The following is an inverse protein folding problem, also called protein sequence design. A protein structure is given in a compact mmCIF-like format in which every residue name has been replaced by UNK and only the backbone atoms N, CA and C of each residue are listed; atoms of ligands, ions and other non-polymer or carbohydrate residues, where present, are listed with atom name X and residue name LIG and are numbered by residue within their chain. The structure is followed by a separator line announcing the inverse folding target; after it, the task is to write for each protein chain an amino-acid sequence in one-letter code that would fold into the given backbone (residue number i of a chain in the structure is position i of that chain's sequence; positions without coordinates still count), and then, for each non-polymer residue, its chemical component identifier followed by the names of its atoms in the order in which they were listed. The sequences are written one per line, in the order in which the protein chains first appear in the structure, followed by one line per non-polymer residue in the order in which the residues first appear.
data_IF_258370887861
#
_entry.id   IF_258370887861
#
_cell.length_a   1.000
_cell.length_b   1.000
_cell.length_c   1.000
_cell.angle_alpha   90.00
_cell.angle_beta   90.00
_cell.angle_gamma   90.00
#
_symmetry.space_group_name_H-M   'P 1'
#
loop_
_entity.id
_entity.type
_entity.pdbx_description
1 polymer ?
#
# COMPACT_ATOMS: atom_id res chain seq x y z
N UNK A 1 -20.15 -22.35 -10.68
CA UNK A 1 -19.26 -21.52 -10.99
C UNK A 1 -18.67 -21.75 -12.77
N UNK A 2 -18.54 -20.14 -13.42
CA UNK A 2 -18.62 -19.81 -14.35
C UNK A 2 -17.38 -20.36 -14.74
N UNK A 3 -16.30 -21.15 -15.12
CA UNK A 3 -14.95 -21.24 -15.75
C UNK A 3 -14.98 -20.37 -16.95
N UNK A 4 -14.62 -19.34 -17.30
CA UNK A 4 -14.46 -18.32 -18.40
C UNK A 4 -12.72 -18.74 -18.76
N UNK A 5 -12.84 -19.79 -19.59
CA UNK A 5 -11.38 -19.98 -20.37
C UNK A 5 -11.42 -19.37 -21.78
N UNK A 6 -11.04 -18.19 -22.59
CA UNK A 6 -10.51 -17.75 -23.49
C UNK A 6 -9.22 -18.40 -23.76
N UNK A 7 -9.27 -18.68 -25.24
CA UNK A 7 -8.04 -19.34 -25.95
C UNK A 7 -7.91 -18.04 -26.40
N UNK A 8 -6.72 -17.56 -26.89
CA UNK A 8 -5.88 -16.73 -27.39
C UNK A 8 -4.79 -17.67 -27.97
N UNK A 9 -5.08 -17.93 -29.13
CA UNK A 9 -4.11 -18.72 -30.21
C UNK A 9 -3.37 -20.10 -29.93
N UNK A 10 -2.11 -20.51 -29.97
CA UNK A 10 -1.77 -21.68 -30.58
C UNK A 10 -1.18 -22.51 -28.38
N UNK A 11 -1.03 -21.52 -27.78
CA UNK A 11 -0.84 -21.06 -26.59
C UNK A 11 -1.74 -21.09 -25.44
N UNK A 12 -1.53 -22.07 -24.33
CA UNK A 12 -2.08 -21.55 -23.24
C UNK A 12 -1.60 -20.67 -22.45
N UNK A 13 -2.39 -18.96 -22.84
CA UNK A 13 -1.65 -17.84 -21.73
C UNK A 13 -2.23 -18.58 -20.37
N UNK A 14 -2.09 -19.25 -18.97
CA UNK A 14 -2.01 -18.82 -17.65
C UNK A 14 -2.90 -17.70 -17.18
N UNK A 15 -4.16 -16.69 -18.36
CA UNK A 15 -4.02 -15.59 -17.71
C UNK A 15 -4.56 -15.09 -16.06
N UNK A 16 -4.79 -16.63 -15.11
CA UNK A 16 -5.39 -15.71 -13.62
C UNK A 16 -3.74 -15.98 -13.02
N UNK A 17 -2.57 -16.29 -13.31
CA UNK A 17 -1.50 -16.66 -13.06
C UNK A 17 -0.66 -15.19 -13.04
N UNK A 18 -1.10 -14.42 -14.56
CA UNK A 18 -0.52 -13.45 -14.90
C UNK A 18 -1.00 -12.48 -14.37
N UNK A 19 -2.47 -11.93 -13.89
CA UNK A 19 -3.14 -11.21 -13.35
C UNK A 19 -2.81 -11.06 -11.92
N UNK A 20 -2.54 -12.61 -11.23
CA UNK A 20 -1.90 -12.66 -10.10
C UNK A 20 -0.88 -12.20 -9.74
N UNK A 21 -0.20 -12.21 -10.66
CA UNK A 21 1.23 -11.74 -10.70
C UNK A 21 1.25 -9.90 -10.56
N UNK A 22 0.71 -9.55 -11.14
CA UNK A 22 0.40 -8.12 -11.68
C UNK A 22 -0.23 -7.36 -10.45
N UNK A 23 -1.12 -8.30 -9.57
CA UNK A 23 -1.87 -7.88 -8.56
C UNK A 23 -0.63 -8.03 -7.40
N UNK A 24 -0.01 -8.51 -7.28
CA UNK A 24 1.41 -8.80 -6.31
C UNK A 24 2.07 -7.80 -6.71
N UNK A 25 2.71 -7.90 -7.47
CA UNK A 25 3.67 -6.69 -7.84
C UNK A 25 3.44 -4.82 -7.57
N UNK A 26 1.94 -5.35 -7.83
CA UNK A 26 1.45 -3.70 -7.57
C UNK A 26 0.63 -3.65 -6.05
N UNK A 27 0.40 -4.74 -5.20
CA UNK A 27 0.43 -4.53 -3.93
C UNK A 27 1.53 -4.50 -3.15
N UNK A 28 2.78 -5.11 -3.76
CA UNK A 28 4.04 -4.69 -2.98
C UNK A 28 4.62 -3.33 -3.18
N UNK A 29 4.50 -2.72 -4.35
CA UNK A 29 4.91 -1.45 -4.43
C UNK A 29 3.87 -0.13 -3.51
N UNK A 30 2.69 -0.63 -3.60
CA UNK A 30 1.69 0.40 -2.85
C UNK A 30 1.64 -0.32 -1.09
N UNK A 31 2.30 -1.04 -1.21
CA UNK A 31 2.80 -1.44 0.60
C UNK A 31 3.90 -0.55 0.84
N UNK A 32 5.29 -0.66 -0.49
CA UNK A 32 6.34 0.61 0.62
C UNK A 32 5.87 1.63 0.18
N UNK A 33 4.99 2.19 -0.65
CA UNK A 33 4.30 3.76 -0.45
C UNK A 33 3.82 3.62 0.87
N UNK A 34 2.98 2.85 1.64
CA UNK A 34 1.93 3.41 2.50
C UNK A 34 2.93 2.80 3.57
N UNK A 35 3.76 2.63 3.68
CA UNK A 35 4.85 2.68 4.51
C UNK A 35 5.68 3.71 5.03
N UNK A 36 6.18 4.03 3.29
CA UNK A 36 6.40 5.16 3.49
C UNK A 36 5.51 6.71 3.75
N UNK A 37 4.52 6.52 3.85
CA UNK A 37 3.84 7.75 3.81
C UNK A 37 3.37 7.81 5.95
N UNK A 38 3.60 6.25 6.34
CA UNK A 38 3.45 5.99 7.70
C UNK A 38 4.23 6.52 8.40
N UNK A 39 5.36 6.66 7.93
CA UNK A 39 6.88 6.79 8.74
C UNK A 39 6.82 8.36 8.02
N UNK A 40 6.53 9.09 7.13
CA UNK A 40 6.24 10.47 7.12
C UNK A 40 5.25 11.29 8.06
N UNK A 41 4.53 10.82 8.32
CA UNK A 41 3.42 11.01 9.57
C UNK A 41 4.02 10.75 10.86
N UNK A 42 4.55 9.70 11.31
CA UNK A 42 5.22 9.77 12.29
C UNK A 42 6.70 10.74 12.57
N UNK A 43 7.50 11.10 11.35
CA UNK A 43 8.67 11.81 11.96
C UNK A 43 7.87 13.45 12.02
N UNK A 44 6.62 13.91 10.75
CA UNK A 44 5.85 14.76 11.20
C UNK A 44 5.66 15.21 12.67
N UNK A 45 4.55 14.21 13.17
CA UNK A 45 4.35 14.48 14.57
C UNK A 45 5.42 14.77 15.92
N UNK A 46 6.76 13.80 15.47
CA UNK A 46 7.58 13.75 16.44
C UNK A 46 8.29 15.07 16.31
N UNK A 47 8.62 15.49 15.35
CA UNK A 47 9.29 17.21 14.75
C UNK A 47 8.36 18.14 15.36
N UNK A 48 7.43 18.51 15.38
CA UNK A 48 5.88 19.33 16.05
C UNK A 48 6.66 19.98 16.98
N UNK A 49 6.95 19.36 18.14
CA UNK A 49 6.77 20.17 19.56
C UNK A 49 8.36 20.71 19.44
N UNK A 50 9.52 20.11 18.48
CA UNK A 50 10.75 20.91 18.32
C UNK A 50 10.51 21.98 17.55
N UNK A 51 9.57 22.12 16.57
CA UNK A 51 9.64 22.88 15.67
C UNK A 51 9.20 24.07 16.15
N UNK A 52 8.15 23.99 17.24
CA UNK A 52 7.53 25.22 18.06
C UNK A 52 8.19 26.01 19.31
N UNK A 53 9.03 25.18 19.67
CA UNK A 53 9.75 25.43 20.88
C UNK A 53 10.96 25.93 20.81
N UNK A 54 11.62 25.98 19.38
CA UNK A 54 12.66 26.81 19.14
C UNK A 54 12.27 28.58 19.66
N UNK A 55 12.95 29.02 20.25
CA UNK A 55 12.85 30.32 21.00
C UNK A 55 13.82 31.42 20.20
N UNK A 56 14.69 30.87 19.78
CA UNK A 56 15.89 31.41 19.24
C UNK A 56 16.60 32.45 17.98
N UNK A 57 15.53 32.31 17.42
CA UNK A 57 15.36 32.91 15.46
C UNK A 57 14.71 34.04 15.51
N UNK A 58 15.40 35.36 15.51
CA UNK A 58 14.79 36.49 15.41
C UNK A 58 13.47 37.14 14.34
N UNK A 59 13.02 35.64 14.48
CA UNK A 59 12.38 35.49 13.20
C UNK A 59 10.45 35.39 14.41
N UNK A 60 9.60 36.63 13.84
CA UNK A 60 8.33 36.42 14.40
C UNK A 60 7.89 35.49 14.87
N UNK A 61 7.85 34.93 15.99
CA UNK A 61 7.61 33.73 16.68
C UNK A 61 5.99 33.47 16.29
N UNK A 62 5.56 34.11 15.77
CA UNK A 62 3.84 33.74 15.36
C UNK A 62 4.14 33.14 13.70
N UNK A 63 4.83 33.43 12.91
CA UNK A 63 5.42 33.13 11.61
C UNK A 63 5.26 31.78 11.61
N UNK A 64 6.98 31.09 12.48
CA UNK A 64 7.24 30.29 12.46
C UNK A 64 6.62 29.58 13.42
N UNK A 65 5.24 29.31 14.36
CA UNK A 65 4.08 28.32 14.39
C UNK A 65 3.36 28.14 13.92
N UNK A 66 2.97 29.43 12.75
CA UNK A 66 1.83 29.08 11.68
C UNK A 66 2.38 28.23 10.72
N UNK A 67 3.60 28.30 10.48
CA UNK A 67 4.34 27.27 9.05
C UNK A 67 4.85 25.86 9.94
N UNK A 68 5.00 25.86 11.02
CA UNK A 68 5.02 24.18 11.64
C UNK A 68 3.77 23.36 11.57
N UNK A 69 3.14 24.38 11.88
CA UNK A 69 1.31 23.96 11.91
C UNK A 69 0.75 23.61 10.31
N UNK A 70 1.01 24.65 9.47
CA UNK A 70 0.79 23.92 8.00
C UNK A 70 1.60 23.01 7.75
N UNK A 71 3.14 22.97 7.91
CA UNK A 71 3.66 21.72 7.19
C UNK A 71 3.06 20.34 7.82
N UNK A 72 2.71 20.54 9.04
CA UNK A 72 2.02 19.18 10.08
C UNK A 72 0.59 18.89 9.72
N UNK A 73 -0.35 20.05 8.84
CA UNK A 73 -1.57 20.10 9.02
C UNK A 73 -1.13 19.40 6.92
N UNK A 74 -0.32 19.72 6.30
CA UNK A 74 -0.30 19.26 4.43
C UNK A 74 0.31 17.72 4.68
N UNK A 75 1.18 17.34 5.51
CA UNK A 75 1.20 15.84 6.38
C UNK A 75 0.66 15.04 6.19
N UNK A 76 -0.23 15.39 7.68
CA UNK A 76 -1.21 14.95 8.20
C UNK A 76 -2.65 14.76 8.01
N UNK A 77 -2.90 15.64 7.36
CA UNK A 77 -4.32 16.46 7.78
C UNK A 77 -5.03 16.66 8.73
N UNK A 78 -3.93 17.32 9.86
CA UNK A 78 -4.32 17.60 11.23
C UNK A 78 -4.26 18.97 11.52
N UNK A 79 -5.65 19.87 11.65
CA UNK A 79 -5.42 21.52 11.57
C UNK A 79 -5.46 21.57 13.77
N UNK A 80 -4.44 21.46 13.93
CA UNK A 80 -4.42 22.28 15.37
C UNK A 80 -4.92 23.53 15.34
N UNK A 81 -5.74 23.68 16.71
CA UNK A 81 -6.13 25.04 17.40
C UNK A 81 -4.86 25.60 17.61
N UNK A 82 -5.07 27.39 18.05
CA UNK A 82 -3.89 28.30 17.54
C UNK A 82 -3.40 28.37 19.33
N UNK A 83 -3.97 27.56 20.37
CA UNK A 83 -3.51 27.68 21.76
C UNK A 83 -3.03 26.28 21.78
N UNK A 84 -3.05 25.09 21.15
CA UNK A 84 -2.18 23.91 21.52
C UNK A 84 -0.77 23.82 20.91
N UNK A 85 -0.20 23.68 22.10
CA UNK A 85 1.58 23.25 22.38
C UNK A 85 2.01 21.66 21.63
N UNK A 86 0.66 21.14 22.09
CA UNK A 86 1.21 19.65 21.78
C UNK A 86 -0.09 18.86 21.07
N UNK A 87 0.40 17.92 20.38
CA UNK A 87 -0.48 16.98 19.61
C UNK A 87 -1.21 16.21 20.93
N UNK A 88 -2.60 15.71 20.85
CA UNK A 88 -3.21 15.38 21.61
C UNK A 88 -3.00 13.78 21.62
N UNK A 89 -3.19 12.32 22.14
CA UNK A 89 -2.52 11.38 21.83
C UNK A 89 -3.94 10.48 21.00
N UNK A 90 -4.85 11.05 21.51
CA UNK A 90 -6.38 11.04 20.80
C UNK A 90 -6.20 11.33 19.01
N UNK A 91 -5.75 12.75 18.92
CA UNK A 91 -5.21 13.44 17.39
C UNK A 91 -4.10 12.44 16.77
N UNK A 92 -3.32 12.02 17.51
CA UNK A 92 -2.33 11.36 16.98
C UNK A 92 -2.47 9.95 16.37
N UNK A 93 -3.18 9.07 17.05
CA UNK A 93 -4.15 7.71 16.71
C UNK A 93 -4.67 8.36 15.59
N UNK A 94 -5.30 9.06 15.62
CA UNK A 94 -6.30 9.29 14.53
C UNK A 94 -5.77 9.75 13.68
N UNK A 95 -4.72 10.65 13.31
CA UNK A 95 -3.85 10.82 12.01
C UNK A 95 -3.02 9.80 11.73
N UNK A 96 -2.56 8.63 12.49
CA UNK A 96 -1.79 7.32 12.33
C UNK A 96 -2.66 6.33 11.74
N UNK A 97 -4.82 6.29 11.82
CA UNK A 97 -4.92 5.62 11.64
C UNK A 97 -5.15 4.96 9.99
N UNK A 98 -5.13 6.20 9.01
CA UNK A 98 -5.40 5.98 7.70
C UNK A 98 -3.86 5.24 7.12
N UNK A 99 -2.74 5.88 7.35
CA UNK A 99 -2.24 5.41 6.60
C UNK A 99 -1.55 4.05 7.46
N UNK A 100 -2.20 3.44 8.41
CA UNK A 100 -1.91 1.67 9.15
C UNK A 100 -2.90 1.02 8.00
N UNK A 101 -4.14 1.76 7.96
CA UNK A 101 -5.18 0.87 7.71
C UNK A 101 -4.93 1.06 5.67
N UNK A 102 -4.56 1.88 5.21
CA UNK A 102 -3.93 1.60 3.98
C UNK A 102 -2.82 0.20 3.56
N UNK A 103 -1.87 0.26 4.96
CA UNK A 103 -0.69 -0.71 4.73
C UNK A 103 -1.44 -2.15 5.03
N UNK A 104 -2.37 -2.09 5.75
CA UNK A 104 -3.16 -3.55 6.04
C UNK A 104 -4.00 -3.70 4.50
N UNK A 105 -4.63 -2.82 4.19
CA UNK A 105 -5.24 -3.12 2.53
C UNK A 105 -4.53 -3.68 1.80
N UNK A 106 -3.54 -2.97 1.35
CA UNK A 106 -2.03 -3.46 0.42
C UNK A 106 -1.54 -5.00 0.94
N UNK A 107 -1.12 -5.11 2.16
CA UNK A 107 -0.88 -6.32 2.93
C UNK A 107 -2.02 -7.46 2.70
N UNK A 108 -3.17 -6.98 2.72
CA UNK A 108 -4.27 -8.12 2.77
C UNK A 108 -4.73 -8.77 0.87
N UNK A 109 -4.43 -7.58 0.19
CA UNK A 109 -4.03 -7.50 -1.70
C UNK A 109 -3.36 -8.24 -1.38
N UNK A 110 -2.13 -8.41 -1.13
CA UNK A 110 -1.04 -8.94 -1.61
C UNK A 110 -1.22 -10.62 -1.01
N UNK A 111 -1.90 -10.93 0.16
CA UNK A 111 -2.35 -12.53 0.33
C UNK A 111 -3.51 -12.72 -0.19
N UNK A 112 -4.34 -11.86 -0.81
CA UNK A 112 -5.24 -12.27 -2.07
C UNK A 112 -4.65 -12.42 -3.78
N UNK A 113 -3.17 -12.05 -3.67
CA UNK A 113 -2.87 -12.18 -4.71
C UNK A 113 -1.81 -13.49 -4.90
N UNK A 114 -1.77 -13.68 -3.75
CA UNK A 114 -1.10 -14.78 -3.57
C UNK A 114 -1.51 -16.49 -3.73
N UNK A 115 -3.00 -16.06 -3.10
CA UNK A 115 -4.47 -17.05 -3.81
C UNK A 115 -4.66 -17.52 -4.84
N UNK A 116 -4.56 -15.96 -5.77
CA UNK A 116 -4.95 -16.34 -7.06
C UNK A 116 -3.71 -16.70 -7.68
N UNK A 117 -2.21 -16.61 -7.44
CA UNK A 117 -0.96 -16.78 -7.98
C UNK A 117 -0.85 -18.57 -7.74
N UNK A 118 -1.03 -19.47 -6.77
CA UNK A 118 -1.00 -20.72 -6.20
C UNK A 118 -2.01 -21.11 -6.67
N UNK A 119 -3.68 -20.75 -6.71
CA UNK A 119 -4.83 -21.25 -7.57
C UNK A 119 -4.91 -22.80 -8.95
N UNK A 120 -3.45 -21.97 -9.41
CA UNK A 120 -3.53 -21.74 -11.20
C UNK A 120 -2.84 -23.18 -11.97
N UNK A 121 -2.92 -24.29 -10.63
CA UNK A 121 -2.40 -25.60 -11.19
C UNK A 121 -3.58 -26.60 -11.72
N UNK A 122 -4.21 -26.31 -12.56
CA UNK A 122 -4.65 -27.11 -13.18
C UNK A 122 -3.88 -27.52 -14.44
N UNK A 123 -3.36 -28.27 -14.26
CA UNK A 123 -2.25 -28.56 -15.40
C UNK A 123 -3.20 -29.21 -16.99
N UNK A 124 -3.63 -28.74 -17.88
CA UNK A 124 -3.85 -29.42 -18.73
C UNK A 124 -3.68 -30.87 -19.38
N UNK A 125 -4.74 -31.84 -19.25
CA UNK A 125 -4.91 -33.11 -19.08
C UNK A 125 -4.60 -33.60 -20.66
N UNK A 126 -4.12 -32.98 -21.56
CA UNK A 126 -3.90 -32.67 -22.92
C UNK A 126 -2.53 -32.95 -23.59
N UNK A 127 -1.29 -33.42 -23.19
CA UNK A 127 -0.13 -34.03 -23.70
C UNK A 127 0.00 -35.62 -24.01
N UNK A 128 -0.75 -36.42 -22.86
CA UNK A 128 -0.88 -37.76 -23.09
C UNK A 128 -1.49 -38.47 -24.09
N UNK A 129 -2.47 -37.88 -24.73
CA UNK A 129 -3.53 -38.20 -25.43
C UNK A 129 -3.06 -38.36 -27.22
N UNK A 130 -1.76 -37.24 -26.86
CA UNK A 130 -0.68 -37.64 -28.43
C UNK A 130 0.32 -38.63 -28.49
N UNK A 131 1.02 -39.09 -27.45
CA UNK A 131 1.70 -40.30 -27.52
C UNK A 131 1.17 -41.60 -27.52
N UNK A 132 0.11 -41.60 -27.15
CA UNK A 132 -0.83 -43.23 -27.34
C UNK A 132 -1.44 -43.14 -28.42
N UNK A 133 -1.42 -42.29 -29.63
CA UNK A 133 -1.77 -42.36 -30.45
C UNK A 133 -0.27 -42.47 -31.89
N UNK A 134 0.66 -41.91 -31.46
CA UNK A 134 2.08 -42.34 -32.24
C UNK A 134 2.85 -43.65 -31.77
N UNK A 135 2.20 -44.60 -31.28
CA UNK A 135 2.47 -45.75 -30.64
C UNK A 135 1.91 -47.20 -31.30
N UNK A 136 0.89 -46.66 -31.79
CA UNK A 136 0.10 -47.51 -32.29
C UNK A 136 -0.01 -47.61 -33.88
N UNK A 137 1.33 -47.04 -34.48
CA UNK A 137 1.19 -47.39 -35.98
C UNK A 137 2.61 -47.92 -36.34
#
# INVERSE_FOLDING_TARGET
MVRAYYFFGKNRVFLPQLVGSCVLLAALIMFVVAAGRMFDTWDALQKYPDCIGVKDVEIDQFSQVQYCRQSLADVTGLHLRHDQARVTTRQFLITLLPPVAELLFWAAAFLIGLIFYQTGVVKPMRAEKLKEKGKKK
#
